data_IF_222297416054
#
_entry.id   IF_222297416054
#
_cell.length_a   1.000
_cell.length_b   1.000
_cell.length_c   1.000
_cell.angle_alpha   90.00
_cell.angle_beta   90.00
_cell.angle_gamma   90.00
#
_symmetry.space_group_name_H-M   'P 1'
#
loop_
_entity.id
_entity.type
_entity.pdbx_description
1 polymer ?
#
# COMPACT_ATOMS: atom_id res chain seq x y z
N UNK A 1 -29.81 -14.23 80.79
CA UNK A 1 -29.37 -15.49 80.21
C UNK A 1 -28.83 -15.73 79.16
N UNK A 2 -28.22 -14.91 78.36
CA UNK A 2 -27.07 -15.63 77.97
C UNK A 2 -27.02 -16.91 77.24
N UNK A 3 -27.14 -17.08 76.10
CA UNK A 3 -26.21 -18.45 75.12
C UNK A 3 -26.07 -17.74 73.57
N UNK A 4 -25.03 -16.93 72.68
CA UNK A 4 -24.24 -17.36 72.38
C UNK A 4 -24.67 -17.57 70.48
N UNK A 5 -23.90 -16.52 69.40
CA UNK A 5 -23.30 -17.42 68.41
C UNK A 5 -24.25 -17.50 67.31
N UNK A 6 -24.14 -16.47 66.42
CA UNK A 6 -24.00 -17.22 64.69
C UNK A 6 -23.51 -15.40 64.03
N UNK A 7 -22.80 -14.67 64.05
CA UNK A 7 -21.72 -14.48 63.25
C UNK A 7 -22.25 -14.53 61.91
N UNK A 8 -21.58 -13.05 61.23
CA UNK A 8 -22.22 -12.92 60.04
C UNK A 8 -21.36 -13.02 58.63
N UNK A 9 -22.51 -13.56 58.10
CA UNK A 9 -22.31 -13.39 56.16
C UNK A 9 -21.31 -13.14 55.84
N UNK A 10 -20.56 -14.05 55.07
CA UNK A 10 -19.28 -14.31 54.06
C UNK A 10 -19.28 -12.95 53.00
N UNK A 11 -18.48 -13.29 52.09
CA UNK A 11 -17.02 -13.93 52.26
C UNK A 11 -15.77 -13.05 52.31
N UNK A 12 -14.61 -14.17 52.90
CA UNK A 12 -13.33 -13.64 52.26
C UNK A 12 -13.05 -13.20 50.80
N UNK A 13 -11.82 -12.20 51.18
CA UNK A 13 -10.69 -11.68 51.03
C UNK A 13 -10.73 -10.77 49.84
N UNK A 14 -9.48 -9.71 49.33
CA UNK A 14 -10.15 -8.30 48.72
C UNK A 14 -8.73 -8.19 47.63
N UNK A 15 -8.32 -6.88 47.39
CA UNK A 15 -7.38 -5.90 46.43
C UNK A 15 -7.62 -6.55 44.90
N UNK A 16 -8.26 -5.81 44.35
CA UNK A 16 -7.70 -5.29 42.89
C UNK A 16 -7.80 -3.62 42.58
N UNK A 17 -6.44 -3.24 42.82
CA UNK A 17 -5.71 -2.02 42.66
C UNK A 17 -6.87 -1.08 41.99
N UNK A 18 -7.53 -0.32 41.94
CA UNK A 18 -7.99 0.82 41.17
C UNK A 18 -6.67 1.77 40.79
N UNK A 19 -6.35 1.18 39.50
CA UNK A 19 -5.51 2.52 38.81
C UNK A 19 -5.80 3.47 38.11
N UNK A 20 -5.50 4.69 38.37
CA UNK A 20 -6.28 5.69 37.37
C UNK A 20 -5.75 5.46 35.79
N UNK A 21 -6.76 5.61 34.96
CA UNK A 21 -6.22 5.43 34.12
C UNK A 21 -5.48 6.43 33.46
N UNK A 22 -4.18 6.07 32.80
CA UNK A 22 -3.21 7.22 32.38
C UNK A 22 -3.98 7.45 30.96
N UNK A 23 -3.85 8.44 30.69
CA UNK A 23 -4.45 9.21 29.52
C UNK A 23 -3.23 8.80 28.33
N UNK A 24 -3.67 7.33 27.33
CA UNK A 24 -2.88 7.70 26.30
C UNK A 24 -2.80 8.71 25.43
N UNK A 25 -1.41 9.63 25.80
CA UNK A 25 -1.63 10.38 24.64
C UNK A 25 -0.96 9.47 23.29
N UNK A 26 -1.77 9.43 22.26
CA UNK A 26 -1.91 8.90 20.92
C UNK A 26 -0.79 9.45 20.53
N UNK A 27 0.49 9.04 20.01
CA UNK A 27 1.16 9.76 19.33
C UNK A 27 1.11 10.27 17.81
N UNK A 28 0.71 11.56 17.26
CA UNK A 28 0.32 11.94 16.64
C UNK A 28 0.91 11.52 15.35
N UNK A 29 0.28 10.63 14.64
CA UNK A 29 0.87 9.83 13.27
C UNK A 29 1.27 11.20 12.33
N UNK A 30 2.40 11.14 12.83
CA UNK A 30 3.25 12.00 12.06
C UNK A 30 2.91 11.44 10.40
N UNK A 31 2.46 11.69 9.35
CA UNK A 31 2.08 11.49 7.67
C UNK A 31 3.59 11.41 7.80
N UNK A 32 4.81 10.36 7.86
CA UNK A 32 5.85 10.14 7.18
C UNK A 32 5.46 9.58 5.65
N UNK A 33 4.81 10.92 4.86
CA UNK A 33 5.00 10.31 3.58
C UNK A 33 6.16 9.58 3.20
N UNK A 34 6.19 8.02 2.79
CA UNK A 34 7.16 7.39 2.58
C UNK A 34 7.54 8.20 1.02
N UNK A 35 8.97 8.43 1.19
CA UNK A 35 9.32 8.72 0.20
C UNK A 35 9.16 8.03 -0.93
N UNK A 36 8.69 7.67 -2.04
CA UNK A 36 8.62 6.59 -3.66
C UNK A 36 10.38 6.03 -3.11
N UNK A 37 10.52 5.09 -2.91
CA UNK A 37 11.64 4.50 -3.34
C UNK A 37 11.65 4.40 -4.41
N UNK A 38 12.86 5.18 -5.18
CA UNK A 38 12.92 5.38 -6.87
C UNK A 38 13.22 3.72 -6.68
N UNK A 39 12.29 2.68 -7.61
CA UNK A 39 12.67 1.37 -7.76
C UNK A 39 13.35 1.50 -8.76
N UNK A 40 14.49 0.67 -8.74
CA UNK A 40 15.66 1.11 -9.95
C UNK A 40 15.10 0.55 -11.42
N UNK A 41 15.28 1.18 -12.05
CA UNK A 41 14.45 1.13 -13.41
C UNK A 41 15.09 -0.31 -13.89
N UNK A 42 16.17 -0.95 -13.97
CA UNK A 42 16.59 -2.18 -14.13
C UNK A 42 15.56 -3.50 -13.38
N UNK A 43 15.29 -3.22 -12.15
CA UNK A 43 14.40 -4.18 -11.32
C UNK A 43 13.06 -3.72 -11.86
N UNK A 44 12.54 -2.50 -12.17
CA UNK A 44 11.07 -2.72 -12.97
C UNK A 44 10.97 -3.52 -14.54
N UNK A 45 12.07 -3.07 -15.27
CA UNK A 45 12.12 -3.67 -16.32
C UNK A 45 12.72 -5.00 -16.12
N UNK A 46 12.60 -5.81 -14.92
CA UNK A 46 13.04 -7.32 -14.89
C UNK A 46 11.47 -8.46 -15.35
N UNK A 47 11.62 -8.84 -16.08
CA UNK A 47 10.62 -10.14 -16.33
C UNK A 47 9.68 -9.39 -17.61
N UNK A 48 9.96 -8.01 -18.23
CA UNK A 48 8.86 -7.71 -19.26
C UNK A 48 9.48 -8.76 -21.14
N UNK A 49 8.31 -8.86 -21.64
CA UNK A 49 8.74 -10.05 -22.82
C UNK A 49 9.88 -8.92 -23.38
N UNK A 50 10.11 -9.59 -24.69
CA UNK A 50 11.34 -8.81 -25.64
C UNK A 50 10.18 -8.03 -26.92
N UNK A 51 9.05 -8.33 -26.96
CA UNK A 51 8.77 -7.27 -27.59
C UNK A 51 7.94 -5.93 -26.32
N UNK A 52 7.38 -6.79 -25.45
CA UNK A 52 7.76 -4.75 -24.35
C UNK A 52 8.77 -4.60 -24.34
N UNK A 53 9.77 -4.88 -24.26
CA UNK A 53 10.79 -3.94 -24.02
C UNK A 53 11.36 -3.26 -25.59
N UNK A 54 10.94 -3.81 -26.83
CA UNK A 54 11.17 -3.10 -27.43
C UNK A 54 9.63 -1.92 -27.83
N UNK A 55 8.95 -2.12 -27.33
CA UNK A 55 7.81 -0.93 -27.46
C UNK A 55 8.52 -0.26 -26.45
N UNK A 56 8.65 -0.34 -25.06
CA UNK A 56 9.57 0.41 -23.86
C UNK A 56 10.36 1.49 -24.47
N UNK A 57 11.55 0.99 -25.06
CA UNK A 57 12.00 2.30 -25.91
C UNK A 57 11.68 2.77 -27.14
N UNK A 58 10.89 2.45 -28.04
CA UNK A 58 10.41 2.81 -28.93
C UNK A 58 9.76 4.39 -27.98
N UNK A 59 9.29 4.05 -26.81
CA UNK A 59 8.30 4.76 -26.12
C UNK A 59 9.30 6.10 -26.07
N UNK A 60 10.42 5.26 -25.25
CA UNK A 60 11.51 6.01 -24.20
C UNK A 60 11.72 7.61 -25.24
N UNK A 61 11.93 7.37 -26.31
CA UNK A 61 12.40 8.26 -27.55
C UNK A 61 11.19 9.21 -28.09
N UNK A 62 10.03 8.89 -27.95
CA UNK A 62 8.97 9.77 -27.84
C UNK A 62 8.44 10.85 -26.77
N UNK A 63 9.61 10.38 -25.33
CA UNK A 63 9.40 11.44 -23.72
C UNK A 63 8.66 10.60 -23.24
N UNK A 64 7.77 9.47 -23.59
CA UNK A 64 7.42 8.51 -22.39
C UNK A 64 8.42 8.02 -21.14
N UNK A 65 8.08 7.60 -20.21
CA UNK A 65 9.01 7.38 -19.29
C UNK A 65 8.11 5.93 -18.51
N UNK A 66 8.57 5.13 -18.45
CA UNK A 66 8.15 3.88 -17.22
C UNK A 66 7.87 4.65 -15.87
N UNK A 67 6.74 4.47 -15.48
CA UNK A 67 6.37 4.67 -14.22
C UNK A 67 6.17 3.90 -13.32
N UNK A 68 5.81 2.66 -13.39
CA UNK A 68 5.35 0.99 -12.78
C UNK A 68 5.50 0.25 -13.56
N UNK A 69 5.52 -0.95 -13.25
CA UNK A 69 5.00 -2.26 -13.39
C UNK A 69 4.24 -3.28 -12.94
N UNK A 70 2.87 -3.15 -13.31
CA UNK A 70 1.88 -4.39 -12.39
C UNK A 70 2.59 -5.61 -12.51
N UNK A 71 2.21 -6.50 -11.51
CA UNK A 71 2.85 -7.94 -11.33
C UNK A 71 1.76 -8.75 -10.99
N UNK A 72 0.61 -9.04 -11.68
CA UNK A 72 -0.25 -10.10 -11.28
C UNK A 72 0.49 -11.38 -10.90
N UNK A 73 -0.22 -12.50 -10.10
CA UNK A 73 1.03 -13.33 -9.25
C UNK A 73 0.97 -14.23 -10.80
N UNK A 74 -0.02 -14.30 -11.44
CA UNK A 74 0.07 -15.26 -12.52
C UNK A 74 0.05 -14.57 -14.38
N UNK A 75 -0.25 -13.75 -14.16
CA UNK A 75 0.23 -12.95 -15.55
C UNK A 75 1.17 -12.36 -16.02
N UNK A 76 1.83 -12.08 -17.38
CA UNK A 76 2.35 -11.16 -17.66
C UNK A 76 2.84 -10.28 -16.83
N UNK A 77 4.13 -9.24 -16.74
CA UNK A 77 3.98 -7.60 -15.69
C UNK A 77 3.48 -6.95 -17.18
N UNK A 78 2.61 -5.67 -16.16
CA UNK A 78 1.85 -4.80 -17.28
C UNK A 78 2.90 -3.54 -16.91
N UNK A 79 3.79 -3.17 -18.00
CA UNK A 79 4.41 -1.67 -18.10
C UNK A 79 3.30 -0.82 -18.11
N UNK A 80 3.59 -0.01 -17.15
CA UNK A 80 2.80 1.46 -17.47
C UNK A 80 3.71 2.32 -17.50
N UNK A 81 2.85 3.20 -18.83
CA UNK A 81 4.02 4.62 -19.16
C UNK A 81 2.81 5.65 -19.47
N UNK A 82 4.13 6.87 -18.59
CA UNK A 82 3.12 8.02 -18.83
C UNK A 82 3.88 9.21 -20.04
N UNK A 83 3.10 9.79 -20.55
CA UNK A 83 3.59 11.39 -21.21
C UNK A 83 4.51 11.73 -20.51
N UNK A 84 5.89 12.94 -21.17
CA UNK A 84 6.35 14.05 -20.52
C UNK A 84 5.09 14.90 -19.25
N UNK A 85 4.25 15.19 -19.95
CA UNK A 85 3.31 16.02 -18.95
C UNK A 85 2.22 15.29 -17.91
N UNK A 86 2.95 13.71 -17.91
CA UNK A 86 1.56 13.15 -16.84
C UNK A 86 0.34 12.95 -17.61
N UNK A 87 -0.05 13.58 -18.18
CA UNK A 87 -1.28 13.78 -19.11
C UNK A 87 -2.13 12.74 -19.60
N UNK A 88 -1.41 11.78 -20.14
CA UNK A 88 -1.69 10.72 -20.89
C UNK A 88 -0.65 9.25 -20.47
N UNK A 89 -1.49 8.06 -19.92
CA UNK A 89 -0.63 6.79 -19.55
C UNK A 89 -1.38 5.63 -20.97
N UNK A 90 -0.42 4.89 -20.75
CA UNK A 90 -0.57 4.06 -22.16
C UNK A 90 0.00 2.21 -21.44
N UNK A 91 -0.54 1.51 -21.47
CA UNK A 91 -0.24 -0.08 -20.67
C UNK A 91 0.15 -0.92 -22.00
N UNK A 92 1.92 -1.18 -21.93
CA UNK A 92 2.85 -2.30 -23.07
C UNK A 92 1.43 -3.68 -22.17
N UNK A 93 0.98 -3.98 -23.16
CA UNK A 93 0.38 -5.54 -23.21
C UNK A 93 1.41 -6.71 -23.79
N UNK A 94 1.15 -8.13 -23.43
CA UNK A 94 2.18 -8.74 -23.59
C UNK A 94 3.05 -8.91 -24.76
N UNK A 95 2.00 -8.79 -25.91
CA UNK A 95 2.31 -8.77 -26.99
C UNK A 95 3.07 -7.55 -27.92
N UNK A 96 3.34 -6.37 -26.83
CA UNK A 96 3.82 -5.17 -27.23
C UNK A 96 2.88 -4.02 -27.54
N UNK A 97 1.54 -4.30 -27.94
CA UNK A 97 0.63 -3.38 -28.18
C UNK A 97 0.77 -2.32 -27.15
N UNK A 98 0.25 -1.46 -27.37
CA UNK A 98 0.08 -0.55 -26.70
C UNK A 98 -1.59 0.41 -26.28
N UNK A 99 -2.21 -0.32 -25.41
CA UNK A 99 -3.66 0.23 -24.84
C UNK A 99 -3.58 1.41 -23.83
N UNK A 100 -4.14 2.67 -24.87
CA UNK A 100 -4.02 4.05 -24.58
C UNK A 100 -5.46 4.37 -24.21
N UNK A 101 -6.49 3.77 -23.47
CA UNK A 101 -7.74 3.34 -23.66
C UNK A 101 -8.30 2.85 -21.91
N UNK A 102 -7.24 2.71 -20.85
CA UNK A 102 -7.98 2.85 -19.36
C UNK A 102 -9.38 4.03 -19.66
N UNK A 103 -10.23 3.56 -19.42
CA UNK A 103 -11.59 4.64 -19.39
C UNK A 103 -11.05 5.82 -18.03
N UNK A 104 -10.22 6.04 -17.79
CA UNK A 104 -10.25 6.98 -16.08
C UNK A 104 -10.13 8.41 -16.16
N UNK A 105 -11.48 8.82 -16.43
CA UNK A 105 -11.81 10.58 -15.80
C UNK A 105 -11.07 10.90 -14.66
N UNK A 106 -10.26 11.22 -14.85
CA UNK A 106 -9.40 12.31 -13.86
C UNK A 106 -10.02 13.13 -13.79
N UNK A 107 -11.02 13.44 -12.53
CA UNK A 107 -12.14 14.70 -12.00
C UNK A 107 -10.90 15.16 -11.22
N UNK A 108 -10.96 17.15 -11.59
CA UNK A 108 -10.23 17.97 -10.76
C UNK A 108 -11.04 18.48 -9.82
#
# INVERSE_FOLDING_TARGET
MLELQNQGVTPDSPVAWEMPARPIVQPARTPERRKPVAIDAAVQRAGLTPPQLATLQTMEQFRWYLHFVRRPLFQAPIPVLFNQDASRFVVIQEDGTLDEQPTLKLRG
#
